data_IF_055044627092
#
_entry.id   IF_055044627092
#
_cell.length_a   1.000
_cell.length_b   1.000
_cell.length_c   1.000
_cell.angle_alpha   90.00
_cell.angle_beta   90.00
_cell.angle_gamma   90.00
#
_symmetry.space_group_name_H-M   'P 1'
#
loop_
_entity.id
_entity.type
_entity.pdbx_description
1 polymer ?
#
# COMPACT_ATOMS: atom_id res chain seq x y z
N UNK A 1 -33.97 2.67 13.95
CA UNK A 1 -33.12 1.22 13.15
C UNK A 1 -31.45 0.86 14.82
N UNK A 2 -31.95 0.19 15.34
CA UNK A 2 -31.07 -0.68 16.34
C UNK A 2 -29.76 -0.73 15.89
N UNK A 3 -28.44 -0.14 16.81
CA UNK A 3 -27.24 -0.43 16.86
C UNK A 3 -27.05 -1.87 16.60
N UNK A 4 -27.70 -2.95 17.06
CA UNK A 4 -27.59 -4.10 16.87
C UNK A 4 -27.62 -5.02 15.24
N UNK A 5 -28.59 -3.93 14.63
CA UNK A 5 -29.35 -4.16 12.97
C UNK A 5 -27.92 -3.96 12.59
N UNK A 6 -27.48 -2.55 12.48
CA UNK A 6 -25.97 -2.58 11.93
C UNK A 6 -25.25 -3.57 12.37
N UNK A 7 -24.62 -4.08 13.17
CA UNK A 7 -24.11 -5.00 13.51
C UNK A 7 -24.10 -6.65 12.92
N UNK A 8 -25.32 -6.90 13.21
CA UNK A 8 -25.53 -8.25 12.20
C UNK A 8 -25.78 -7.76 10.56
N UNK A 9 -26.07 -6.79 10.40
CA UNK A 9 -25.92 -6.29 8.68
C UNK A 9 -24.04 -6.64 8.88
N UNK A 10 -23.39 -6.45 9.07
CA UNK A 10 -21.64 -5.99 8.97
C UNK A 10 -21.34 -7.76 9.25
N UNK A 11 -21.65 -8.13 10.32
CA UNK A 11 -21.21 -9.65 10.04
C UNK A 11 -21.82 -10.56 9.13
N UNK A 12 -23.02 -10.41 8.64
CA UNK A 12 -23.33 -11.33 8.10
C UNK A 12 -22.44 -10.82 6.27
N UNK A 13 -22.15 -8.89 5.88
CA UNK A 13 -21.28 -8.94 5.00
C UNK A 13 -19.80 -9.17 5.10
N UNK A 14 -19.13 -9.67 6.22
CA UNK A 14 -17.88 -9.52 6.76
C UNK A 14 -17.86 -11.52 5.80
N UNK A 15 -18.90 -12.25 6.51
CA UNK A 15 -18.92 -13.74 6.31
C UNK A 15 -19.15 -14.08 4.74
N UNK A 16 -19.56 -13.24 4.04
CA UNK A 16 -19.81 -13.16 2.66
C UNK A 16 -18.80 -12.82 1.93
N UNK A 17 -18.29 -11.86 2.09
CA UNK A 17 -16.80 -11.30 1.53
C UNK A 17 -15.56 -12.44 1.67
N UNK A 18 -15.23 -12.43 3.01
CA UNK A 18 -14.71 -14.03 3.33
C UNK A 18 -14.82 -14.85 2.38
N UNK A 19 -15.79 -15.58 1.98
CA UNK A 19 -16.33 -16.65 1.80
C UNK A 19 -15.97 -16.21 0.03
N UNK A 20 -16.51 -14.95 -0.58
CA UNK A 20 -15.63 -14.07 -1.78
C UNK A 20 -14.36 -14.26 -2.14
N UNK A 21 -13.54 -13.70 -1.47
CA UNK A 21 -12.53 -13.98 -0.60
C UNK A 21 -11.41 -15.49 -0.94
N UNK A 22 -12.35 -15.76 -0.61
CA UNK A 22 -11.61 -17.56 0.15
C UNK A 22 -11.67 -18.11 -1.55
N UNK A 23 -12.92 -18.05 -2.61
CA UNK A 23 -13.29 -18.56 -3.38
C UNK A 23 -12.64 -17.94 -4.67
N UNK A 24 -11.62 -16.64 -4.52
CA UNK A 24 -11.25 -15.63 -5.73
C UNK A 24 -9.44 -15.92 -5.78
N UNK A 25 -8.94 -16.39 -6.97
CA UNK A 25 -8.09 -16.61 -7.36
C UNK A 25 -7.30 -15.65 -7.87
N UNK A 26 -5.92 -14.95 -7.25
CA UNK A 26 -5.59 -13.79 -7.50
C UNK A 26 -5.18 -13.84 -9.13
N UNK A 27 -5.17 -12.61 -9.46
CA UNK A 27 -4.80 -11.81 -11.05
C UNK A 27 -3.42 -12.11 -10.57
N UNK A 28 -2.92 -12.82 -12.35
CA UNK A 28 -1.92 -13.00 -12.73
C UNK A 28 -1.01 -11.42 -13.37
N UNK A 29 -0.95 -10.52 -12.23
CA UNK A 29 -0.56 -9.29 -13.24
C UNK A 29 0.85 -9.20 -13.96
N UNK A 30 1.85 -10.16 -13.29
CA UNK A 30 3.18 -10.09 -14.45
C UNK A 30 4.45 -9.15 -13.79
N UNK A 31 5.55 -9.21 -13.44
CA UNK A 31 6.20 -8.71 -12.52
C UNK A 31 6.01 -8.35 -10.85
N UNK A 32 6.73 -7.17 -10.58
CA UNK A 32 6.24 -6.60 -9.26
C UNK A 32 4.51 -5.63 -9.48
N UNK A 33 3.74 -5.65 -8.83
CA UNK A 33 2.56 -5.19 -8.93
C UNK A 33 2.55 -3.93 -7.62
N UNK A 34 2.33 -3.22 -7.63
CA UNK A 34 2.23 -1.96 -6.64
C UNK A 34 0.91 -1.57 -5.93
N UNK A 35 0.20 -1.70 -5.67
CA UNK A 35 -1.76 -0.75 -5.33
C UNK A 35 -0.84 0.38 -4.38
N UNK A 36 -1.60 1.97 -4.88
CA UNK A 36 -0.88 3.12 -3.94
C UNK A 36 -2.71 3.21 -3.78
N UNK A 37 -2.70 3.46 -2.24
CA UNK A 37 -3.96 3.45 -1.79
C UNK A 37 -3.92 4.67 -0.66
N UNK A 38 -5.34 5.52 -0.81
CA UNK A 38 -5.17 6.82 0.27
C UNK A 38 -6.03 7.94 -0.35
N UNK A 39 -6.57 8.82 0.75
CA UNK A 39 -7.26 9.82 0.30
C UNK A 39 -6.97 10.92 -0.61
N UNK A 40 -7.83 11.72 -1.27
CA UNK A 40 -7.58 13.06 -1.93
C UNK A 40 -6.44 13.44 -1.36
N UNK A 41 -5.59 14.10 -1.96
CA UNK A 41 -4.35 15.09 -1.06
C UNK A 41 -3.73 14.63 -0.18
N UNK A 42 -3.62 13.30 0.20
CA UNK A 42 -2.20 12.31 0.70
C UNK A 42 -1.02 12.45 0.12
N UNK A 43 -1.12 12.77 -1.34
CA UNK A 43 0.12 12.42 -1.92
C UNK A 43 0.20 11.47 -2.72
N UNK A 44 -0.44 10.75 -3.41
CA UNK A 44 -0.88 9.43 -3.89
C UNK A 44 0.40 9.65 -5.44
N UNK A 45 -0.41 10.86 -6.03
CA UNK A 45 0.45 11.07 -7.19
C UNK A 45 1.64 11.48 -7.21
N UNK A 46 2.11 12.32 -6.30
CA UNK A 46 3.65 12.90 -5.75
C UNK A 46 4.39 11.49 -5.44
N UNK A 47 4.17 10.77 -4.68
CA UNK A 47 5.01 9.51 -4.47
C UNK A 47 4.90 8.50 -5.75
N UNK A 48 3.93 8.32 -6.38
CA UNK A 48 4.04 7.79 -8.04
C UNK A 48 5.08 8.49 -8.87
N UNK A 49 4.94 9.54 -9.07
CA UNK A 49 6.36 10.52 -9.33
C UNK A 49 7.01 10.17 -9.06
N UNK A 50 7.96 9.98 -7.49
CA UNK A 50 8.76 10.05 -7.11
C UNK A 50 9.62 8.63 -7.57
N UNK A 51 8.89 7.39 -6.95
CA UNK A 51 8.96 6.25 -7.46
C UNK A 51 9.35 6.31 -8.99
N UNK A 52 8.83 6.41 -10.20
CA UNK A 52 8.61 6.33 -11.64
C UNK A 52 9.96 7.12 -11.78
N UNK A 53 10.96 7.89 -10.85
CA UNK A 53 11.76 8.81 -11.09
C UNK A 53 11.31 10.14 -11.79
N UNK A 54 10.27 10.26 -11.64
CA UNK A 54 9.92 11.86 -12.28
C UNK A 54 10.14 12.84 -10.83
N UNK A 55 10.08 13.90 -11.55
CA UNK A 55 9.81 15.10 -10.66
C UNK A 55 8.41 15.01 -10.33
N UNK A 56 7.76 15.41 -8.92
CA UNK A 56 6.49 14.46 -8.17
C UNK A 56 5.51 15.58 -8.61
N UNK A 57 5.90 16.99 -9.64
CA UNK A 57 4.92 17.83 -10.31
C UNK A 57 4.43 17.33 -11.62
N UNK A 58 4.44 16.69 -12.07
CA UNK A 58 4.40 16.38 -13.57
C UNK A 58 3.60 15.50 -14.09
N UNK A 59 2.66 14.72 -13.56
CA UNK A 59 1.48 13.89 -13.15
C UNK A 59 0.59 14.82 -13.28
N UNK A 60 -0.18 15.68 -13.81
CA UNK A 60 -1.12 16.85 -13.34
C UNK A 60 -2.48 15.91 -12.10
N UNK A 61 -2.63 16.80 -11.18
CA UNK A 61 -3.35 16.93 -10.61
C UNK A 61 -4.85 16.98 -11.11
N UNK A 62 -4.97 15.62 -11.83
CA UNK A 62 -6.53 15.00 -12.78
C UNK A 62 -7.22 14.95 -11.46
N UNK A 63 -8.53 15.06 -11.67
CA UNK A 63 -9.66 14.94 -10.65
C UNK A 63 -10.02 13.58 -10.06
N UNK A 64 -10.44 13.32 -8.72
CA UNK A 64 -10.99 12.17 -8.47
C UNK A 64 -10.96 10.93 -9.21
N UNK A 65 -9.98 9.93 -9.06
CA UNK A 65 -9.66 9.23 -10.02
C UNK A 65 -11.15 8.43 -9.53
N UNK A 66 -11.76 7.87 -10.81
CA UNK A 66 -13.06 7.14 -11.19
C UNK A 66 -12.60 5.53 -11.06
N UNK A 67 -11.37 5.30 -11.81
CA UNK A 67 -10.77 4.15 -12.19
C UNK A 67 -9.90 3.98 -11.95
N UNK A 68 -9.28 2.74 -11.40
CA UNK A 68 -7.44 2.27 -11.32
C UNK A 68 -6.77 2.67 -12.73
N UNK A 69 -6.12 3.40 -12.45
CA UNK A 69 -5.27 4.10 -13.39
C UNK A 69 -3.41 3.51 -12.94
N UNK A 70 -2.88 3.08 -14.35
CA UNK A 70 -1.61 2.27 -14.55
C UNK A 70 -0.56 2.81 -14.79
N UNK A 71 0.39 2.79 -14.31
CA UNK A 71 1.60 3.94 -14.20
C UNK A 71 2.73 2.37 -14.16
N UNK A 72 3.49 2.17 -15.89
CA UNK A 72 4.65 1.26 -16.02
C UNK A 72 5.95 1.88 -15.28
N UNK A 73 6.69 1.61 -14.37
CA UNK A 73 8.33 1.45 -14.03
C UNK A 73 8.79 0.49 -14.84
N UNK A 74 10.32 0.88 -14.98
CA UNK A 74 11.56 -0.56 -15.60
C UNK A 74 11.15 -1.86 -14.86
N UNK A 75 10.66 -2.14 -13.48
CA UNK A 75 10.96 -3.65 -13.39
C UNK A 75 9.19 -3.37 -12.44
N UNK A 76 8.65 -2.96 -12.48
CA UNK A 76 7.24 -2.43 -11.55
C UNK A 76 6.23 -1.79 -11.94
N UNK A 77 4.98 -2.10 -11.61
CA UNK A 77 3.91 -1.24 -12.07
C UNK A 77 2.79 -0.78 -11.36
N UNK A 78 2.51 0.48 -10.97
CA UNK A 78 2.15 1.25 -9.64
C UNK A 78 0.49 1.01 -10.43
N UNK A 79 -0.26 1.01 -9.34
CA UNK A 79 -2.03 1.07 -9.44
C UNK A 79 -2.31 2.18 -8.45
N UNK A 80 -2.64 2.97 -9.22
CA UNK A 80 -3.50 3.92 -8.27
C UNK A 80 -4.72 3.85 -8.30
N UNK A 81 -4.95 3.32 -6.74
CA UNK A 81 -6.32 2.90 -6.33
C UNK A 81 -7.16 4.26 -6.25
N UNK A 82 -8.71 4.26 -6.43
CA UNK A 82 -9.56 5.05 -5.92
C UNK A 82 -9.92 5.50 -5.14
N UNK A 83 -10.40 5.79 -4.07
CA UNK A 83 -10.72 6.04 -2.70
C UNK A 83 -12.21 5.15 -3.10
N UNK A 84 -12.08 4.03 -1.87
CA UNK A 84 -12.64 3.35 -1.53
C UNK A 84 -14.05 3.49 -0.49
N UNK A 85 -14.28 4.79 -0.61
CA UNK A 85 -15.23 5.44 0.28
C UNK A 85 -16.97 5.15 -0.23
N UNK A 86 -17.06 4.06 -1.18
CA UNK A 86 -18.51 4.12 -1.42
C UNK A 86 -18.59 2.19 -1.35
N UNK A 87 -18.59 2.09 -0.17
CA UNK A 87 -19.11 0.70 0.75
C UNK A 87 -19.44 -0.66 -0.08
N UNK A 88 -20.11 -0.40 -1.37
CA UNK A 88 -21.13 -1.81 -2.69
C UNK A 88 -19.92 -1.90 -3.69
N UNK A 89 -19.14 -0.60 -4.18
CA UNK A 89 -18.90 -0.57 -5.42
C UNK A 89 -17.46 -1.65 -5.70
N UNK A 90 -16.97 -2.20 -4.30
CA UNK A 90 -15.85 -2.50 -4.48
C UNK A 90 -15.70 -4.14 -4.12
N UNK A 91 -16.84 -4.93 -3.71
CA UNK A 91 -17.15 -6.31 -3.73
C UNK A 91 -17.34 -7.12 -4.54
N UNK A 92 -16.13 -7.02 -5.46
CA UNK A 92 -16.49 -8.14 -6.90
C UNK A 92 -14.94 -9.17 -6.76
N UNK A 93 -15.38 -10.30 -7.62
CA UNK A 93 -14.51 -11.13 -7.67
C UNK A 93 -12.93 -10.81 -7.75
N UNK A 94 -14.04 -9.86 -9.29
CA UNK A 94 -12.63 -9.05 -10.22
C UNK A 94 -11.35 -8.12 -9.53
N UNK A 95 -12.24 -7.39 -8.62
CA UNK A 95 -11.34 -6.50 -7.69
C UNK A 95 -10.21 -7.12 -6.47
N UNK A 96 -11.48 -8.18 -5.74
CA UNK A 96 -10.64 -9.08 -4.99
C UNK A 96 -9.52 -9.58 -5.86
N UNK A 97 -9.51 -10.55 -6.27
CA UNK A 97 -8.82 -11.26 -7.76
C UNK A 97 -7.42 -10.38 -8.09
N UNK A 98 -7.57 -9.00 -8.41
CA UNK A 98 -6.94 -8.29 -8.72
C UNK A 98 -5.95 -7.28 -7.38
N UNK A 99 -6.89 -7.48 -6.32
CA UNK A 99 -5.81 -7.41 -4.77
C UNK A 99 -5.36 -8.09 -4.14
N UNK A 100 -5.39 -9.35 -4.59
CA UNK A 100 -4.72 -10.54 -4.26
C UNK A 100 -3.39 -10.75 -5.16
N UNK A 101 -3.75 -10.54 -6.22
CA UNK A 101 -2.80 -10.20 -7.56
C UNK A 101 -1.57 -9.35 -7.02
N UNK A 102 -1.67 -8.35 -6.44
CA UNK A 102 -0.83 -7.07 -5.97
C UNK A 102 0.60 -7.86 -5.42
N UNK A 103 1.65 -7.24 -5.87
CA UNK A 103 3.11 -8.11 -4.84
C UNK A 103 2.85 -7.19 -3.74
N UNK A 104 2.45 -5.67 -3.69
CA UNK A 104 2.79 -4.56 -2.43
C UNK A 104 1.76 -4.28 -2.44
N UNK A 105 0.86 -3.96 -1.39
CA UNK A 105 0.17 -2.83 -1.10
C UNK A 105 0.27 -1.65 -0.28
N UNK A 106 0.22 -0.22 -0.97
CA UNK A 106 0.88 0.92 -0.07
C UNK A 106 -0.25 1.99 0.20
N UNK A 107 -0.97 1.84 1.85
CA UNK A 107 -1.33 2.95 2.05
C UNK A 107 -1.37 4.00 2.84
N UNK A 108 -1.26 5.11 2.03
CA UNK A 108 -0.71 5.90 2.30
C UNK A 108 -2.25 6.90 3.37
N UNK A 109 -1.35 7.86 4.68
CA UNK A 109 -2.36 8.64 5.20
C UNK A 109 -1.35 9.42 5.84
N UNK A 110 -2.01 10.74 6.20
CA UNK A 110 -1.36 11.86 7.01
C UNK A 110 -1.09 12.07 8.54
N UNK A 111 -2.69 11.86 8.58
CA UNK A 111 -2.71 12.35 10.25
C UNK A 111 -2.84 11.00 11.23
N UNK A 112 -3.97 10.15 10.52
CA UNK A 112 -4.40 9.19 11.46
C UNK A 112 -4.49 7.74 10.84
N UNK A 113 -4.58 6.34 11.50
CA UNK A 113 -5.24 5.29 11.01
C UNK A 113 -6.84 5.35 10.84
N UNK A 114 -7.49 6.12 11.29
CA UNK A 114 -8.68 6.21 11.05
C UNK A 114 -8.90 7.09 9.92
N UNK A 115 -8.29 7.57 9.03
CA UNK A 115 -8.22 8.17 7.59
C UNK A 115 -8.52 7.16 7.03
N UNK A 116 -8.35 6.07 6.95
CA UNK A 116 -8.23 4.83 5.98
C UNK A 116 -9.06 3.38 6.53
N UNK A 117 -9.53 3.77 7.99
CA UNK A 117 -10.42 2.62 8.13
C UNK A 117 -10.50 1.40 7.84
N UNK A 118 -11.78 1.94 6.28
CA UNK A 118 -12.57 0.67 5.78
C UNK A 118 -11.65 -0.14 5.06
N UNK A 119 -10.32 0.68 4.29
CA UNK A 119 -9.40 -0.28 3.81
C UNK A 119 -8.71 -1.06 4.57
N UNK A 120 -8.23 -0.68 5.78
CA UNK A 120 -7.37 -1.37 6.43
C UNK A 120 -8.17 -2.63 6.96
N UNK A 121 -9.21 -2.30 7.38
CA UNK A 121 -10.33 -3.46 7.82
C UNK A 121 -10.85 -4.47 6.65
N UNK A 122 -10.87 -3.99 5.30
CA UNK A 122 -11.22 -4.58 4.32
C UNK A 122 -9.86 -5.81 3.95
N UNK A 123 -8.51 -5.27 3.62
CA UNK A 123 -7.34 -5.86 3.16
C UNK A 123 -7.36 -6.66 4.87
N UNK A 124 -7.62 -6.96 6.14
CA UNK A 124 -7.46 -7.17 6.79
C UNK A 124 -8.42 -8.96 6.87
N UNK A 125 -9.67 -8.64 6.42
CA UNK A 125 -10.86 -9.42 6.62
C UNK A 125 -10.68 -10.24 5.14
N UNK A 126 -9.80 -9.65 4.15
CA UNK A 126 -9.75 -10.74 3.05
C UNK A 126 -8.08 -11.47 3.27
N UNK A 127 -7.64 -11.13 4.63
CA UNK A 127 -6.32 -11.82 4.76
C UNK A 127 -5.13 -11.20 3.85
N UNK A 128 -5.26 -9.83 3.69
CA UNK A 128 -4.08 -9.36 2.73
C UNK A 128 -3.19 -8.46 3.47
N UNK A 129 -1.82 -9.01 3.34
CA UNK A 129 -1.03 -8.09 4.26
C UNK A 129 -0.17 -6.73 2.91
N UNK A 130 -0.45 -5.30 3.79
CA UNK A 130 -0.15 -4.32 3.30
C UNK A 130 1.19 -3.46 4.60
N UNK A 131 1.66 -2.19 3.73
CA UNK A 131 2.37 -0.79 4.53
C UNK A 131 1.30 0.29 4.37
N UNK A 132 1.66 0.91 5.72
CA UNK A 132 1.33 1.94 5.59
C UNK A 132 2.45 2.90 5.22
N UNK A 133 1.84 3.87 4.97
CA UNK A 133 2.25 5.10 4.22
C UNK A 133 2.06 6.54 5.08
N UNK A 134 2.90 6.79 6.08
CA UNK A 134 2.55 7.88 6.89
C UNK A 134 3.48 9.61 6.14
N UNK A 135 2.77 9.75 5.09
CA UNK A 135 3.17 10.71 4.53
C UNK A 135 3.36 12.25 5.01
N UNK A 136 4.52 13.36 4.21
CA UNK A 136 4.17 14.53 5.16
C UNK A 136 4.89 14.39 6.54
N UNK A 137 5.38 13.50 5.99
CA UNK A 137 5.88 13.90 8.35
C UNK A 137 7.19 14.78 8.58
N UNK A 138 7.62 15.20 7.19
CA UNK A 138 8.60 17.02 7.73
C UNK A 138 7.11 18.03 8.23
N UNK A 139 6.07 17.83 7.96
CA UNK A 139 5.08 18.66 8.25
C UNK A 139 5.20 18.53 10.23
N UNK A 140 5.79 17.16 10.02
CA UNK A 140 5.36 17.32 12.19
C UNK A 140 6.56 17.68 12.73
N UNK A 141 6.30 18.29 13.70
CA UNK A 141 7.90 19.30 14.56
C UNK A 141 8.78 18.11 14.95
N UNK A 142 9.97 18.06 14.45
CA UNK A 142 11.06 16.73 15.50
C UNK A 142 10.92 16.55 16.53
N UNK A 143 10.74 17.39 17.89
CA UNK A 143 9.99 17.19 19.13
C UNK A 143 8.96 16.62 19.16
N UNK A 144 7.97 16.51 18.47
CA UNK A 144 6.87 15.65 18.67
C UNK A 144 6.44 14.49 17.64
N UNK A 145 7.75 14.06 16.62
CA UNK A 145 7.91 12.96 15.83
C UNK A 145 7.29 11.75 16.46
N UNK A 146 8.24 11.34 17.93
CA UNK A 146 8.40 10.46 18.65
C UNK A 146 7.12 10.03 19.19
N UNK A 147 6.07 11.04 19.93
CA UNK A 147 4.79 10.75 20.16
C UNK A 147 3.97 10.78 18.77
N UNK A 148 4.10 11.00 17.62
CA UNK A 148 3.24 10.74 16.52
C UNK A 148 3.35 9.48 16.35
N UNK A 149 4.85 8.96 16.55
CA UNK A 149 4.76 7.60 16.07
C UNK A 149 4.14 6.56 17.22
N UNK A 150 4.43 7.29 18.71
CA UNK A 150 3.70 6.11 19.59
C UNK A 150 1.96 5.82 19.22
N UNK A 151 1.69 7.05 18.73
CA UNK A 151 -0.28 7.07 18.88
C UNK A 151 -0.27 6.30 17.35
N UNK A 152 0.34 6.15 16.46
CA UNK A 152 -0.11 5.71 15.16
C UNK A 152 -0.20 4.07 15.54
N UNK A 153 1.43 3.71 16.30
CA UNK A 153 1.31 2.26 16.83
C UNK A 153 0.22 2.01 17.83
N UNK A 154 -0.24 2.79 18.41
CA UNK A 154 -1.34 2.58 19.65
C UNK A 154 -2.89 2.43 18.66
N UNK A 155 -2.70 2.92 17.98
CA UNK A 155 -3.85 3.32 16.85
C UNK A 155 -4.18 1.63 16.14
N UNK A 156 -2.98 1.32 15.61
CA UNK A 156 -2.58 0.22 15.09
C UNK A 156 -3.31 -1.28 16.07
N UNK A 157 -2.80 -0.86 17.31
CA UNK A 157 -3.14 -2.15 18.47
C UNK A 157 -4.44 -1.79 18.76
N UNK A 158 -5.16 -0.73 18.90
CA UNK A 158 -6.71 -0.16 19.39
C UNK A 158 -7.03 -0.95 18.28
N UNK A 159 -6.96 -0.85 17.15
CA UNK A 159 -7.98 -1.45 15.93
C UNK A 159 -7.84 -2.60 15.66
N UNK A 160 -7.08 -3.07 16.18
CA UNK A 160 -6.56 -4.70 15.84
C UNK A 160 -6.29 -4.71 14.57
N UNK A 161 -5.02 -4.25 13.71
CA UNK A 161 -5.19 -4.14 12.55
C UNK A 161 -4.02 -5.59 12.50
N UNK A 162 -4.11 -6.37 11.80
CA UNK A 162 -3.50 -7.69 11.76
C UNK A 162 -2.55 -7.48 10.58
N UNK A 163 -2.73 -7.37 9.12
CA UNK A 163 -2.23 -7.45 7.49
C UNK A 163 -1.08 -6.04 8.05
N UNK A 164 -0.64 -5.38 9.14
CA UNK A 164 0.20 -4.70 8.84
C UNK A 164 1.69 -4.96 8.65
N UNK A 165 2.55 -5.35 7.62
CA UNK A 165 3.79 -5.01 7.38
C UNK A 165 4.95 -4.54 8.16
N UNK A 166 4.71 -2.92 7.06
CA UNK A 166 5.53 -1.86 8.15
C UNK A 166 4.59 -0.53 7.87
N UNK A 167 5.69 0.49 8.66
CA UNK A 167 4.90 1.84 8.94
C UNK A 167 5.91 2.63 8.87
N UNK A 168 5.72 3.20 7.54
CA UNK A 168 7.08 4.30 6.91
C UNK A 168 6.57 5.72 7.52
N UNK A 169 7.77 6.27 7.75
CA UNK A 169 7.36 7.70 7.78
C UNK A 169 8.49 8.80 6.85
N UNK A 170 7.37 8.97 6.13
CA UNK A 170 8.21 9.46 4.68
C UNK A 170 7.44 11.07 4.29
N UNK A 171 8.70 11.56 3.85
CA UNK A 171 8.46 12.84 3.10
C UNK A 171 8.95 12.88 1.52
N UNK A 172 7.95 12.68 0.72
CA UNK A 172 8.39 12.57 -0.99
C UNK A 172 9.12 14.16 -1.11
N UNK A 173 8.50 15.33 -0.47
CA UNK A 173 8.99 16.47 -0.87
C UNK A 173 10.74 16.52 -0.31
N UNK A 174 10.33 16.22 0.98
CA UNK A 174 12.19 16.11 1.52
C UNK A 174 12.58 15.03 2.14
N UNK A 175 12.76 13.98 1.22
CA UNK A 175 13.24 12.74 1.40
C UNK A 175 14.24 12.56 2.62
N UNK A 176 15.27 13.38 2.55
CA UNK A 176 16.43 13.75 3.27
C UNK A 176 16.16 13.71 4.58
N UNK A 177 15.03 14.59 5.29
CA UNK A 177 14.24 14.95 6.71
C UNK A 177 14.18 13.62 7.20
N UNK A 178 13.58 12.64 6.42
CA UNK A 178 12.89 11.29 6.70
C UNK A 178 13.80 9.81 6.37
N UNK A 179 14.43 9.66 6.59
CA UNK A 179 15.08 8.14 6.43
C UNK A 179 14.70 6.88 6.01
N UNK A 180 13.27 6.78 6.68
CA UNK A 180 12.39 5.89 5.91
C UNK A 180 12.37 5.83 4.73
N UNK A 181 12.44 6.86 3.34
CA UNK A 181 12.40 6.76 2.21
C UNK A 181 13.19 5.65 1.61
N UNK A 182 14.57 5.79 1.82
CA UNK A 182 15.50 5.01 1.21
C UNK A 182 15.28 3.31 1.62
N UNK A 183 14.70 3.50 3.24
CA UNK A 183 14.10 1.91 3.44
C UNK A 183 13.24 1.41 3.13
N UNK A 184 12.72 2.13 2.84
CA UNK A 184 10.98 1.61 1.92
C UNK A 184 11.39 1.24 0.70
N UNK A 185 12.52 1.99 -0.03
CA UNK A 185 12.41 2.19 -1.60
C UNK A 185 13.57 0.71 -1.70
N UNK A 186 14.16 0.45 -0.78
CA UNK A 186 14.64 -0.99 -0.36
C UNK A 186 14.10 -1.93 -0.50
N UNK A 187 13.17 -1.86 0.22
CA UNK A 187 12.14 -3.13 0.53
C UNK A 187 11.34 -3.52 -0.39
N UNK A 188 10.87 -2.74 -1.38
CA UNK A 188 10.03 -2.68 -2.54
C UNK A 188 11.05 -3.02 -3.58
N UNK A 189 12.23 -2.53 -3.56
CA UNK A 189 13.37 -3.32 -4.60
C UNK A 189 14.26 -4.66 -4.15
N UNK A 190 13.74 -5.08 -3.04
CA UNK A 190 14.14 -6.56 -2.50
C UNK A 190 13.67 -7.27 -3.28
N UNK A 191 14.20 -8.45 -3.91
CA UNK A 191 14.33 -9.60 -4.06
C UNK A 191 14.72 -10.54 -3.70
N UNK A 192 13.80 -11.48 -2.93
CA UNK A 192 15.04 -12.80 -1.96
C UNK A 192 15.31 -13.69 -3.06
N UNK A 193 15.32 -13.79 -4.67
CA UNK A 193 15.70 -14.58 -5.43
C UNK A 193 17.43 -14.11 -6.16
N UNK A 194 17.94 -12.89 -5.50
CA UNK A 194 19.03 -12.20 -5.73
C UNK A 194 20.50 -12.59 -4.89
N UNK A 195 19.66 -13.51 -3.41
CA UNK A 195 20.59 -14.20 -3.05
C UNK A 195 21.28 -15.68 -3.43
N UNK A 196 21.19 -16.11 -4.70
CA UNK A 196 21.95 -17.10 -5.16
C UNK A 196 22.88 -16.94 -6.51
N UNK A 197 23.87 -15.94 -6.77
CA UNK A 197 24.55 -15.43 -7.64
C UNK A 197 25.99 -15.38 -6.98
N UNK A 198 26.09 -15.08 -6.09
CA UNK A 198 27.40 -15.37 -5.38
C UNK A 198 28.29 -16.95 -5.24
N UNK A 199 28.26 -17.62 -5.37
CA UNK A 199 28.94 -19.34 -5.60
C UNK A 199 27.99 -19.82 -7.26
N UNK A 200 28.68 -19.12 -8.38
CA UNK A 200 29.39 -20.01 -9.03
C UNK A 200 31.00 -19.77 -9.60
N UNK A 201 32.39 -20.09 -8.61
CA UNK A 201 33.04 -21.33 -9.75
C UNK A 201 33.79 -20.14 -10.82
N UNK A 202 35.30 -21.25 -10.17
CA UNK A 202 36.79 -20.11 -11.18
C UNK A 202 36.21 -21.07 -12.34
N UNK A 203 37.07 -20.91 -13.03
CA UNK A 203 37.67 -22.22 -14.45
C UNK A 203 36.65 -20.97 -15.69
N UNK A 204 36.83 -20.43 -16.35
CA UNK A 204 37.89 -21.11 -17.58
C UNK A 204 38.41 -19.88 -18.43
N UNK A 205 40.29 -20.05 -18.14
CA UNK A 205 41.13 -19.59 -18.98
C UNK A 205 41.22 -20.16 -20.53
N UNK A 206 40.90 -20.56 -21.15
CA UNK A 206 40.98 -21.01 -22.53
C UNK A 206 40.44 -21.19 -23.86
N UNK A 207 41.18 -20.28 -24.98
CA UNK A 207 40.95 -20.23 -26.49
C UNK A 207 39.84 -19.69 -26.40
N UNK A 208 39.64 -18.43 -27.46
CA UNK A 208 41.03 -18.04 -28.82
C UNK A 208 41.37 -17.03 -28.80
#
# INVERSE_FOLDING_TARGET
SSYEDLQRVNQHLDKTLVKLASNTEPFRLGGRAFGIFGLTSAGKSSIINKLLGYDPTKIDNHETTKKIQIYEGQSYRLFDIPDINDDISYFTMDYIAFLKGLTKRLVLITTTITEMIKCFRFLDAINLRYDIIINKFDLIPISRRQEFKKIINQQIRELNLQGVDHVWYISVLNPNQCPDWSTMINSLNYHPENVFNDYDFFDNDFYE
#
